data_IF_951302455183
#
_entry.id   IF_951302455183
#
_cell.length_a   1.000
_cell.length_b   1.000
_cell.length_c   1.000
_cell.angle_alpha   90.00
_cell.angle_beta   90.00
_cell.angle_gamma   90.00
#
_symmetry.space_group_name_H-M   'P 1'
#
loop_
_entity.id
_entity.type
_entity.pdbx_description
1 polymer ?
2 polymer ?
3 non-polymer ?
#
# COMPACT_ATOMS: atom_id res chain seq x y z
N UNK A 4 -7.80 4.10 19.88
CA UNK A 4 -9.14 3.86 20.48
C UNK A 4 -10.11 3.28 19.46
N UNK A 5 -10.87 2.25 19.86
CA UNK A 5 -11.84 1.58 18.99
C UNK A 5 -13.04 2.46 18.65
N UNK A 6 -13.61 2.25 17.46
CA UNK A 6 -14.76 3.03 17.06
C UNK A 6 -15.99 2.58 17.82
N UNK A 7 -15.93 1.38 18.40
CA UNK A 7 -17.06 0.85 19.16
C UNK A 7 -16.59 0.17 20.45
N UNK A 8 -16.26 0.96 21.48
CA UNK A 8 -15.80 0.44 22.77
C UNK A 8 -16.69 -0.60 23.41
N UNK A 9 -17.99 -0.54 23.13
CA UNK A 9 -18.92 -1.50 23.73
C UNK A 9 -18.77 -2.91 23.18
N UNK A 10 -18.06 -3.04 22.06
CA UNK A 10 -17.83 -4.33 21.44
C UNK A 10 -16.38 -4.78 21.53
N UNK A 11 -15.65 -4.17 22.45
CA UNK A 11 -14.24 -4.50 22.63
C UNK A 11 -14.06 -5.90 23.21
N UNK A 12 -15.09 -6.41 23.87
CA UNK A 12 -15.00 -7.74 24.47
C UNK A 12 -15.69 -8.82 23.63
N UNK A 13 -14.97 -9.92 23.41
CA UNK A 13 -15.48 -11.05 22.63
C UNK A 13 -16.92 -11.43 22.99
N UNK A 14 -17.20 -11.50 24.29
CA UNK A 14 -18.53 -11.88 24.76
C UNK A 14 -19.65 -10.99 24.25
N UNK A 15 -19.38 -9.68 24.19
CA UNK A 15 -20.38 -8.74 23.71
C UNK A 15 -20.60 -8.96 22.21
N UNK A 16 -19.53 -9.27 21.49
CA UNK A 16 -19.60 -9.47 20.05
C UNK A 16 -20.33 -10.75 19.64
N UNK A 17 -19.99 -11.88 20.26
CA UNK A 17 -20.64 -13.14 19.91
C UNK A 17 -22.12 -13.06 20.20
N UNK A 18 -22.50 -12.24 21.17
CA UNK A 18 -23.90 -12.08 21.54
C UNK A 18 -24.74 -11.63 20.34
N UNK A 19 -24.22 -10.69 19.55
CA UNK A 19 -24.95 -10.18 18.40
C UNK A 19 -25.20 -11.19 17.29
N UNK A 20 -24.58 -12.36 17.39
CA UNK A 20 -24.77 -13.37 16.36
C UNK A 20 -25.84 -14.37 16.79
N UNK A 21 -26.72 -13.94 17.68
CA UNK A 21 -27.78 -14.81 18.18
C UNK A 21 -28.21 -15.84 17.17
N UNK A 22 -29.10 -15.45 16.25
CA UNK A 22 -29.56 -16.36 15.22
C UNK A 22 -28.74 -16.09 13.97
N UNK A 23 -27.60 -16.79 13.86
CA UNK A 23 -26.72 -16.64 12.71
C UNK A 23 -26.94 -17.85 11.81
N UNK A 24 -27.49 -17.61 10.62
CA UNK A 24 -27.77 -18.69 9.69
C UNK A 24 -26.76 -18.89 8.56
N UNK A 25 -25.67 -18.14 8.58
CA UNK A 25 -24.66 -18.25 7.52
C UNK A 25 -23.59 -19.30 7.80
N UNK A 26 -22.92 -19.73 6.75
CA UNK A 26 -21.88 -20.75 6.87
C UNK A 26 -20.64 -20.27 7.62
N UNK A 27 -20.30 -19.00 7.46
CA UNK A 27 -19.13 -18.43 8.13
C UNK A 27 -19.33 -18.50 9.65
N UNK A 28 -18.47 -19.28 10.31
CA UNK A 28 -18.55 -19.46 11.75
C UNK A 28 -18.59 -18.15 12.53
N UNK A 29 -19.61 -18.01 13.37
CA UNK A 29 -19.80 -16.81 14.17
C UNK A 29 -18.74 -16.65 15.26
N UNK A 30 -18.24 -17.77 15.78
CA UNK A 30 -17.21 -17.70 16.82
C UNK A 30 -15.94 -17.10 16.23
N UNK A 31 -15.57 -17.56 15.03
CA UNK A 31 -14.38 -17.05 14.36
C UNK A 31 -14.54 -15.56 14.10
N UNK A 32 -15.70 -15.18 13.59
CA UNK A 32 -15.98 -13.78 13.29
C UNK A 32 -15.78 -12.93 14.53
N UNK A 33 -16.40 -13.33 15.63
CA UNK A 33 -16.27 -12.58 16.87
C UNK A 33 -14.83 -12.53 17.35
N UNK A 34 -14.11 -13.64 17.24
CA UNK A 34 -12.70 -13.65 17.64
C UNK A 34 -11.90 -12.67 16.79
N UNK A 35 -12.26 -12.58 15.51
CA UNK A 35 -11.57 -11.68 14.59
C UNK A 35 -11.98 -10.22 14.79
N UNK A 36 -12.75 -9.94 15.86
CA UNK A 36 -13.16 -8.60 16.17
C UNK A 36 -14.47 -8.13 15.56
N UNK A 37 -15.15 -9.01 14.86
CA UNK A 37 -16.41 -8.67 14.20
C UNK A 37 -17.63 -8.89 15.08
N UNK A 38 -18.69 -8.18 14.74
CA UNK A 38 -19.97 -8.30 15.43
C UNK A 38 -21.03 -8.07 14.36
N UNK A 39 -22.10 -8.88 14.40
CA UNK A 39 -23.18 -8.78 13.41
C UNK A 39 -23.98 -7.51 13.57
N UNK A 40 -24.38 -6.91 12.45
CA UNK A 40 -25.15 -5.68 12.46
C UNK A 40 -26.65 -5.89 12.51
N UNK A 41 -27.09 -7.12 12.20
CA UNK A 41 -28.51 -7.41 12.23
C UNK A 41 -29.16 -7.49 10.87
N UNK A 42 -28.41 -7.16 9.82
CA UNK A 42 -28.95 -7.23 8.47
C UNK A 42 -28.02 -8.03 7.58
N UNK A 43 -28.52 -9.15 7.08
CA UNK A 43 -27.71 -10.01 6.23
C UNK A 43 -26.52 -10.51 7.02
N UNK A 44 -25.50 -11.00 6.31
CA UNK A 44 -24.30 -11.50 6.98
C UNK A 44 -23.31 -10.35 7.17
N UNK A 45 -23.84 -9.15 7.38
CA UNK A 45 -23.00 -7.97 7.57
C UNK A 45 -22.43 -7.86 8.97
N UNK A 46 -21.13 -7.65 9.04
CA UNK A 46 -20.44 -7.49 10.31
C UNK A 46 -19.44 -6.33 10.22
N UNK A 47 -19.09 -5.78 11.38
CA UNK A 47 -18.14 -4.68 11.45
C UNK A 47 -17.16 -4.96 12.56
N UNK A 48 -15.95 -4.43 12.43
CA UNK A 48 -14.94 -4.60 13.45
C UNK A 48 -15.18 -3.54 14.52
N UNK A 49 -15.13 -3.94 15.78
CA UNK A 49 -15.37 -3.02 16.89
C UNK A 49 -14.29 -1.94 16.98
N UNK A 50 -13.12 -2.23 16.43
CA UNK A 50 -12.02 -1.29 16.52
C UNK A 50 -11.84 -0.37 15.31
N UNK A 51 -11.61 -0.94 14.13
CA UNK A 51 -11.40 -0.13 12.94
C UNK A 51 -12.70 0.33 12.30
N UNK A 52 -13.79 -0.40 12.56
CA UNK A 52 -15.07 -0.02 12.02
C UNK A 52 -15.33 -0.60 10.65
N UNK A 53 -14.33 -1.26 10.07
CA UNK A 53 -14.50 -1.84 8.75
C UNK A 53 -15.61 -2.86 8.71
N UNK A 54 -16.42 -2.83 7.65
CA UNK A 54 -17.51 -3.78 7.53
C UNK A 54 -17.29 -4.76 6.39
N UNK A 55 -17.78 -5.99 6.55
CA UNK A 55 -17.66 -7.01 5.52
C UNK A 55 -19.01 -7.69 5.33
N UNK A 56 -19.31 -8.09 4.10
CA UNK A 56 -20.57 -8.74 3.77
C UNK A 56 -20.35 -9.79 2.68
N UNK A 57 -21.38 -10.58 2.40
CA UNK A 57 -21.29 -11.62 1.37
C UNK A 57 -20.11 -12.53 1.60
N UNK A 58 -20.09 -13.18 2.75
CA UNK A 58 -19.02 -14.09 3.10
C UNK A 58 -19.15 -15.41 2.32
N UNK A 59 -18.01 -16.01 1.98
CA UNK A 59 -18.01 -17.27 1.24
C UNK A 59 -17.89 -18.43 2.23
N UNK A 60 -18.28 -19.63 1.79
CA UNK A 60 -18.23 -20.85 2.61
C UNK A 60 -17.00 -20.99 3.52
N UNK A 61 -15.87 -21.40 2.95
CA UNK A 61 -14.64 -21.59 3.71
C UNK A 61 -13.74 -20.35 3.67
N UNK A 62 -14.28 -19.23 4.13
CA UNK A 62 -13.54 -17.98 4.13
C UNK A 62 -13.14 -17.64 5.57
N UNK A 63 -11.86 -17.37 5.77
CA UNK A 63 -11.32 -17.05 7.10
C UNK A 63 -11.49 -15.57 7.48
N UNK A 64 -12.21 -15.30 8.58
CA UNK A 64 -12.45 -13.94 9.07
C UNK A 64 -11.17 -13.12 9.26
N UNK A 65 -10.12 -13.73 9.78
CA UNK A 65 -8.88 -13.00 9.99
C UNK A 65 -8.23 -12.58 8.68
N UNK A 66 -8.19 -13.48 7.71
CA UNK A 66 -7.59 -13.18 6.40
C UNK A 66 -8.35 -12.04 5.75
N UNK A 67 -9.67 -12.15 5.75
CA UNK A 67 -10.52 -11.12 5.16
C UNK A 67 -10.33 -9.79 5.87
N UNK A 68 -10.18 -9.86 7.19
CA UNK A 68 -9.99 -8.67 8.00
C UNK A 68 -8.67 -7.98 7.65
N UNK A 69 -7.62 -8.78 7.46
CA UNK A 69 -6.31 -8.24 7.13
C UNK A 69 -6.25 -7.77 5.67
N UNK A 70 -6.91 -8.52 4.79
CA UNK A 70 -6.94 -8.21 3.37
C UNK A 70 -7.57 -6.83 3.10
N UNK A 71 -8.70 -6.57 3.75
CA UNK A 71 -9.42 -5.33 3.54
C UNK A 71 -9.09 -4.19 4.48
N UNK A 72 -8.66 -4.50 5.71
CA UNK A 72 -8.35 -3.45 6.67
C UNK A 72 -7.00 -3.64 7.34
N UNK A 73 -5.93 -3.66 6.55
CA UNK A 73 -4.56 -3.83 7.03
C UNK A 73 -4.11 -2.83 8.09
N UNK A 74 -4.86 -1.74 8.23
CA UNK A 74 -4.49 -0.74 9.20
C UNK A 74 -5.18 -0.85 10.53
N UNK A 75 -6.03 -1.87 10.69
CA UNK A 75 -6.73 -2.07 11.95
C UNK A 75 -5.76 -2.33 13.09
N UNK A 76 -5.91 -1.61 14.19
CA UNK A 76 -5.00 -1.79 15.33
C UNK A 76 -5.29 -3.08 16.08
N UNK A 77 -6.57 -3.44 16.20
CA UNK A 77 -6.92 -4.69 16.85
C UNK A 77 -6.24 -5.80 16.06
N UNK A 78 -6.34 -5.72 14.74
CA UNK A 78 -5.72 -6.70 13.85
C UNK A 78 -4.21 -6.82 14.12
N UNK A 79 -3.54 -5.67 14.19
CA UNK A 79 -2.10 -5.63 14.45
C UNK A 79 -1.78 -6.22 15.83
N UNK A 80 -2.58 -5.83 16.83
CA UNK A 80 -2.42 -6.28 18.21
C UNK A 80 -2.49 -7.80 18.29
N UNK A 81 -3.51 -8.37 17.66
CA UNK A 81 -3.75 -9.81 17.67
C UNK A 81 -2.91 -10.65 16.73
N UNK A 82 -2.59 -10.14 15.55
CA UNK A 82 -1.83 -10.93 14.58
C UNK A 82 -0.40 -10.48 14.28
N UNK A 83 -0.07 -9.23 14.58
CA UNK A 83 1.27 -8.74 14.28
C UNK A 83 1.43 -8.28 12.84
N UNK A 84 2.36 -7.34 12.62
CA UNK A 84 2.62 -6.79 11.29
C UNK A 84 3.04 -7.82 10.24
N UNK A 85 3.85 -8.79 10.63
CA UNK A 85 4.32 -9.83 9.72
C UNK A 85 3.13 -10.52 9.07
N UNK A 86 2.12 -10.80 9.88
CA UNK A 86 0.92 -11.46 9.41
C UNK A 86 0.18 -10.64 8.35
N UNK A 87 -0.08 -9.38 8.66
CA UNK A 87 -0.79 -8.49 7.74
C UNK A 87 -0.10 -8.41 6.38
N UNK A 88 1.17 -8.03 6.39
CA UNK A 88 1.97 -7.89 5.17
C UNK A 88 1.96 -9.15 4.35
N UNK A 89 2.13 -10.28 5.02
CA UNK A 89 2.15 -11.55 4.32
C UNK A 89 0.81 -11.81 3.66
N UNK A 90 -0.28 -11.41 4.30
CA UNK A 90 -1.61 -11.61 3.72
C UNK A 90 -1.64 -10.83 2.40
N UNK A 91 -1.19 -9.59 2.45
CA UNK A 91 -1.17 -8.73 1.27
C UNK A 91 -0.14 -9.12 0.22
N UNK A 92 0.92 -9.80 0.64
CA UNK A 92 1.97 -10.19 -0.30
C UNK A 92 1.76 -11.58 -0.88
N UNK A 93 0.59 -12.18 -0.66
CA UNK A 93 0.34 -13.51 -1.20
C UNK A 93 -1.09 -13.77 -1.69
N UNK A 94 -1.68 -12.78 -2.35
CA UNK A 94 -3.04 -12.91 -2.88
C UNK A 94 -3.07 -13.86 -4.06
N UNK B 1 4.70 -21.45 -21.14
CA UNK B 1 4.74 -22.26 -19.94
C UNK B 1 3.77 -21.76 -18.87
N UNK B 2 4.01 -22.17 -17.63
CA UNK B 2 3.15 -21.77 -16.51
C UNK B 2 3.28 -20.28 -16.22
N UNK B 3 4.49 -19.74 -16.43
CA UNK B 3 4.75 -18.33 -16.21
C UNK B 3 4.37 -17.46 -17.40
N UNK B 4 4.31 -18.06 -18.59
CA UNK B 4 3.95 -17.35 -19.81
C UNK B 4 2.44 -17.13 -19.95
N UNK B 5 1.66 -18.13 -19.56
CA UNK B 5 0.21 -18.04 -19.66
C UNK B 5 -0.40 -17.22 -18.52
N UNK B 6 0.41 -16.95 -17.50
CA UNK B 6 -0.04 -16.17 -16.34
C UNK B 6 0.18 -14.70 -16.65
N UNK B 7 1.31 -14.40 -17.32
CA UNK B 7 1.66 -13.04 -17.70
C UNK B 7 0.70 -12.48 -18.74
N UNK B 8 0.21 -13.35 -19.62
CA UNK B 8 -0.70 -12.92 -20.66
C UNK B 8 -2.16 -12.96 -20.26
N UNK B 9 -2.52 -13.92 -19.41
CA UNK B 9 -3.91 -14.08 -18.96
C UNK B 9 -4.50 -12.73 -18.54
N UNK B 10 -5.28 -12.12 -19.43
CA UNK B 10 -5.91 -10.83 -19.18
C UNK B 10 -6.85 -10.87 -17.97
N UNK B 11 -7.13 -12.08 -17.48
CA UNK B 11 -8.00 -12.22 -16.33
C UNK B 11 -7.17 -12.27 -15.06
N UNK B 12 -5.92 -12.70 -15.18
CA UNK B 12 -5.04 -12.82 -14.03
C UNK B 12 -3.97 -11.74 -13.90
N UNK B 13 -3.58 -11.13 -15.01
CA UNK B 13 -2.56 -10.09 -14.99
C UNK B 13 -2.97 -8.84 -15.74
N UNK B 14 -2.58 -7.68 -15.22
CA UNK B 14 -2.89 -6.42 -15.88
C UNK B 14 -2.11 -6.44 -17.18
N UNK B 15 -2.69 -5.88 -18.24
CA UNK B 15 -1.97 -5.85 -19.51
C UNK B 15 -1.16 -4.57 -19.58
N UNK B 16 0.17 -4.73 -19.62
CA UNK B 16 1.08 -3.62 -19.72
C UNK B 16 1.81 -3.78 -21.05
N UNK B 17 1.16 -3.34 -22.12
CA UNK B 17 1.71 -3.46 -23.47
C UNK B 17 2.06 -2.12 -24.11
N UNK B 18 1.45 -1.05 -23.63
CA UNK B 18 1.70 0.27 -24.19
C UNK B 18 3.11 0.81 -23.97
N UNK B 19 3.54 1.68 -24.89
CA UNK B 19 4.86 2.27 -24.84
C UNK B 19 4.72 3.77 -25.13
N UNK B 20 4.96 4.63 -24.12
CA UNK B 20 5.35 4.35 -22.73
C UNK B 20 4.28 3.65 -21.89
N UNK B 21 4.71 3.07 -20.76
CA UNK B 21 3.80 2.35 -19.88
C UNK B 21 2.88 3.29 -19.09
N UNK B 22 3.42 4.42 -18.65
CA UNK B 22 2.62 5.36 -17.91
C UNK B 22 3.51 6.42 -17.31
N UNK B 23 2.93 7.28 -16.47
CA UNK B 23 3.68 8.33 -15.80
C UNK B 23 4.26 7.78 -14.52
N UNK B 24 5.35 8.39 -14.08
CA UNK B 24 5.99 8.02 -12.84
C UNK B 24 6.41 9.33 -12.22
N UNK B 25 5.79 9.68 -11.11
CA UNK B 25 6.14 10.91 -10.43
C UNK B 25 6.98 10.57 -9.22
N UNK B 26 8.10 11.27 -9.07
CA UNK B 26 8.97 11.05 -7.93
C UNK B 26 9.11 12.35 -7.17
N UNK B 27 8.58 12.38 -5.96
CA UNK B 27 8.68 13.56 -5.11
C UNK B 27 9.95 13.25 -4.29
N UNK B 28 10.96 14.10 -4.42
CA UNK B 28 12.20 13.89 -3.71
C UNK B 28 12.47 15.03 -2.74
N UNK B 29 12.15 14.83 -1.47
CA UNK B 29 12.38 15.87 -0.47
C UNK B 29 13.71 15.63 0.24
N UNK B 30 14.63 16.56 0.04
CA UNK B 30 15.96 16.47 0.61
C UNK B 30 16.21 17.54 1.67
N UNK B 31 15.93 18.78 1.31
CA UNK B 31 16.13 19.91 2.20
C UNK B 31 14.84 20.36 2.87
N UNK B 32 14.85 20.45 4.19
CA UNK B 32 13.69 20.86 4.95
C UNK B 32 14.01 22.17 5.64
N UNK B 33 12.98 22.96 5.93
CA UNK B 33 13.22 24.23 6.60
C UNK B 33 13.86 23.98 7.96
N UNK B 34 14.77 24.87 8.33
CA UNK B 34 15.47 24.78 9.60
C UNK B 34 14.49 24.65 10.74
N UNK B 35 13.43 25.45 10.68
CA UNK B 35 12.37 25.49 11.69
C UNK B 35 11.69 24.15 11.99
N UNK B 36 11.51 23.31 10.98
CA UNK B 36 10.85 22.01 11.17
C UNK B 36 11.67 21.09 12.07
N UNK B 37 12.99 21.24 12.02
CA UNK B 37 13.85 20.41 12.83
C UNK B 37 14.18 19.09 12.14
N UNK B 38 13.70 18.95 10.90
CA UNK B 38 13.95 17.73 10.14
C UNK B 38 15.32 17.79 9.46
N UNK B 39 16.09 16.72 9.57
CA UNK B 39 17.41 16.68 8.99
C UNK B 39 17.43 16.56 7.48
N UNK B 40 18.42 17.18 6.86
CA UNK B 40 18.59 17.12 5.42
C UNK B 40 18.70 15.65 5.08
N UNK B 41 17.95 15.20 4.09
CA UNK B 41 18.03 13.79 3.73
C UNK B 41 19.07 13.58 2.65
N UNK B 42 20.33 13.53 3.08
CA UNK B 42 21.42 13.31 2.14
C UNK B 42 21.29 11.85 1.73
N UNK B 43 21.75 11.52 0.53
CA UNK B 43 21.63 10.15 0.09
C UNK B 43 20.30 9.93 -0.61
N UNK B 44 19.37 10.86 -0.40
CA UNK B 44 18.07 10.76 -1.03
C UNK B 44 18.23 11.00 -2.53
N UNK B 45 19.14 11.90 -2.90
CA UNK B 45 19.40 12.17 -4.32
C UNK B 45 19.83 10.92 -5.06
N UNK B 46 20.59 10.04 -4.39
CA UNK B 46 21.02 8.82 -5.06
C UNK B 46 19.86 7.82 -5.06
N UNK B 47 19.02 7.87 -4.03
CA UNK B 47 17.86 6.98 -3.97
C UNK B 47 16.96 7.35 -5.15
N UNK B 48 16.75 8.65 -5.31
CA UNK B 48 15.93 9.17 -6.38
C UNK B 48 16.47 8.75 -7.74
N UNK B 49 17.77 8.92 -7.96
CA UNK B 49 18.38 8.55 -9.22
C UNK B 49 18.23 7.05 -9.50
N UNK B 50 18.32 6.23 -8.47
CA UNK B 50 18.16 4.80 -8.67
C UNK B 50 16.73 4.49 -9.12
N UNK B 51 15.75 5.09 -8.46
CA UNK B 51 14.36 4.85 -8.83
C UNK B 51 14.00 5.48 -10.16
N UNK B 52 14.56 6.67 -10.42
CA UNK B 52 14.31 7.34 -11.69
C UNK B 52 14.80 6.44 -12.82
N UNK B 53 15.99 5.87 -12.66
CA UNK B 53 16.56 4.98 -13.67
C UNK B 53 15.77 3.69 -13.76
N UNK B 54 15.32 3.19 -12.61
CA UNK B 54 14.54 1.97 -12.56
C UNK B 54 13.26 2.06 -13.36
N UNK B 55 12.44 3.05 -13.06
CA UNK B 55 11.17 3.18 -13.76
C UNK B 55 11.30 3.63 -15.21
N UNK B 56 12.39 4.31 -15.55
CA UNK B 56 12.60 4.72 -16.93
C UNK B 56 12.76 3.45 -17.73
N UNK B 57 13.58 2.54 -17.22
CA UNK B 57 13.83 1.28 -17.92
C UNK B 57 12.59 0.39 -17.92
N UNK B 58 11.62 0.72 -17.08
CA UNK B 58 10.39 -0.05 -17.03
C UNK B 58 9.36 0.64 -17.92
N UNK B 59 9.85 1.59 -18.71
CA UNK B 59 9.06 2.35 -19.68
C UNK B 59 8.10 3.43 -19.17
N UNK B 60 8.37 4.00 -18.00
CA UNK B 60 7.51 5.05 -17.47
C UNK B 60 8.12 6.40 -17.79
N UNK B 61 7.28 7.41 -17.99
CA UNK B 61 7.79 8.76 -18.25
C UNK B 61 8.01 9.31 -16.85
N UNK B 62 9.27 9.31 -16.42
CA UNK B 62 9.59 9.75 -15.09
C UNK B 62 9.83 11.23 -14.96
N UNK B 63 9.18 11.82 -13.97
CA UNK B 63 9.36 13.22 -13.68
C UNK B 63 9.75 13.34 -12.21
N UNK B 64 10.85 14.04 -11.97
CA UNK B 64 11.32 14.24 -10.62
C UNK B 64 10.98 15.65 -10.18
N UNK B 65 10.35 15.77 -9.02
CA UNK B 65 10.01 17.07 -8.47
C UNK B 65 10.60 17.06 -7.08
N UNK B 66 11.59 17.91 -6.84
CA UNK B 66 12.21 17.93 -5.54
C UNK B 66 11.79 19.04 -4.62
N UNK B 67 12.01 18.82 -3.33
CA UNK B 67 11.71 19.78 -2.29
C UNK B 67 10.33 20.42 -2.35
N UNK B 68 9.31 19.60 -2.18
CA UNK B 68 7.94 20.10 -2.21
C UNK B 68 7.34 20.24 -0.82
N UNK B 69 6.62 21.34 -0.62
CA UNK B 69 5.93 21.58 0.64
C UNK B 69 4.76 20.60 0.60
N UNK B 70 4.07 20.45 1.72
CA UNK B 70 2.92 19.54 1.79
C UNK B 70 1.92 19.94 0.71
N UNK B 71 1.55 21.21 0.67
CA UNK B 71 0.59 21.69 -0.32
C UNK B 71 1.02 21.45 -1.76
N UNK B 72 2.30 21.67 -2.05
CA UNK B 72 2.77 21.45 -3.42
C UNK B 72 2.84 19.96 -3.80
N UNK B 73 2.99 19.09 -2.79
CA UNK B 73 3.02 17.66 -3.06
C UNK B 73 1.60 17.30 -3.51
N UNK B 74 0.61 17.82 -2.79
CA UNK B 74 -0.79 17.57 -3.10
C UNK B 74 -1.09 18.09 -4.51
N UNK B 75 -0.69 19.33 -4.77
CA UNK B 75 -0.90 19.92 -6.10
C UNK B 75 -0.27 19.03 -7.18
N UNK B 76 0.97 18.62 -6.95
CA UNK B 76 1.67 17.78 -7.92
C UNK B 76 0.93 16.45 -8.12
N UNK B 77 0.31 15.94 -7.07
CA UNK B 77 -0.42 14.67 -7.19
C UNK B 77 -1.77 14.90 -7.88
N UNK B 78 -2.41 16.03 -7.58
CA UNK B 78 -3.68 16.35 -8.21
C UNK B 78 -3.42 16.55 -9.70
N UNK B 79 -2.29 17.18 -10.00
CA UNK B 79 -1.89 17.43 -11.37
C UNK B 79 -1.75 16.09 -12.11
N UNK B 80 -1.03 15.15 -11.51
CA UNK B 80 -0.84 13.86 -12.15
C UNK B 80 -2.16 13.13 -12.35
N UNK B 81 -3.06 13.27 -11.37
CA UNK B 81 -4.36 12.61 -11.43
C UNK B 81 -5.28 13.27 -12.45
N UNK B 82 -5.04 14.55 -12.70
CA UNK B 82 -5.85 15.33 -13.63
C UNK B 82 -5.48 15.09 -15.09
N UNK B 83 -4.36 14.42 -15.33
CA UNK B 83 -3.93 14.16 -16.69
C UNK B 83 -4.68 13.00 -17.33
N UNK B 84 -4.54 12.86 -18.64
CA UNK B 84 -5.21 11.80 -19.38
C UNK B 84 -4.32 10.58 -19.50
N UNK B 85 -4.72 9.53 -18.82
CA UNK B 85 -3.97 8.28 -18.81
C UNK B 85 -4.61 7.30 -19.76
N UNK B 86 -5.41 7.82 -20.68
CA UNK B 86 -6.09 6.98 -21.66
C UNK B 86 -5.20 6.03 -22.44
N UNK B 87 -4.01 6.49 -22.82
CA UNK B 87 -3.10 5.64 -23.57
C UNK B 87 -2.04 4.95 -22.71
N UNK B 88 -2.21 4.99 -21.39
CA UNK B 88 -1.25 4.37 -20.47
C UNK B 88 -1.85 3.18 -19.72
N UNK B 89 -0.99 2.27 -19.28
CA UNK B 89 -1.45 1.07 -18.56
C UNK B 89 -1.21 1.08 -17.07
N UNK B 90 -0.44 2.04 -16.57
CA UNK B 90 -0.13 2.04 -15.16
C UNK B 90 0.31 3.41 -14.71
N UNK B 91 0.23 3.65 -13.40
CA UNK B 91 0.67 4.92 -12.85
C UNK B 91 1.56 4.62 -11.65
N UNK B 92 2.62 5.40 -11.47
CA UNK B 92 3.53 5.20 -10.37
C UNK B 92 3.84 6.51 -9.66
N UNK B 93 3.79 6.47 -8.34
CA UNK B 93 4.10 7.61 -7.52
C UNK B 93 5.15 7.15 -6.52
N UNK B 94 6.23 7.91 -6.43
CA UNK B 94 7.29 7.56 -5.50
C UNK B 94 7.52 8.77 -4.64
N UNK B 95 7.48 8.58 -3.32
CA UNK B 95 7.71 9.69 -2.41
C UNK B 95 8.87 9.33 -1.50
N UNK B 96 9.82 10.25 -1.42
CA UNK B 96 11.01 10.08 -0.60
C UNK B 96 11.04 11.29 0.30
N UNK B 97 10.90 11.06 1.60
CA UNK B 97 10.88 12.16 2.54
C UNK B 97 10.89 11.61 3.96
N UNK B 98 10.73 12.50 4.95
CA UNK B 98 10.65 12.07 6.33
C UNK B 98 9.17 11.72 6.47
N UNK B 99 8.81 10.94 7.48
CA UNK B 99 7.42 10.57 7.67
C UNK B 99 7.02 10.45 9.13
N UNK B 100 5.74 10.16 9.36
CA UNK B 100 5.23 10.00 10.71
C UNK B 100 4.02 9.09 10.63
N UNK B 101 3.56 8.61 11.77
CA UNK B 101 2.42 7.73 11.80
C UNK B 101 1.14 8.51 11.58
N UNK B 102 0.16 7.85 10.96
CA UNK B 102 -1.14 8.43 10.70
C UNK B 102 -2.05 7.24 10.56
N UNK B 103 -2.81 6.98 11.61
CA UNK B 103 -3.71 5.84 11.63
C UNK B 103 -4.77 5.90 10.55
N UNK B 104 -5.02 4.74 9.94
CA UNK B 104 -6.04 4.60 8.92
C UNK B 104 -6.24 3.11 8.68
N UNK B 105 -7.49 2.67 8.61
CA UNK B 105 -7.76 1.24 8.47
C UNK B 105 -7.34 0.61 7.15
N UNK B 106 -7.00 1.41 6.16
CA UNK B 106 -6.58 0.85 4.88
C UNK B 106 -5.25 1.34 4.37
N UNK B 107 -4.99 2.63 4.55
CA UNK B 107 -3.77 3.25 4.07
C UNK B 107 -3.13 4.11 5.14
N UNK B 108 -2.64 3.48 6.22
CA UNK B 108 -2.00 4.21 7.31
C UNK B 108 -0.69 4.85 6.89
N UNK B 109 -0.24 5.83 7.66
CA UNK B 109 1.02 6.50 7.36
C UNK B 109 0.84 7.91 6.83
N UNK B 110 1.94 8.66 6.85
CA UNK B 110 1.94 10.03 6.35
C UNK B 110 3.37 10.38 6.00
N UNK B 111 3.53 11.41 5.19
CA UNK B 111 4.84 11.88 4.79
C UNK B 111 4.85 13.38 5.01
N UNK B 112 6.03 13.94 5.22
CA UNK B 112 6.14 15.38 5.44
C UNK B 112 6.56 16.08 4.17
N UNK B 113 6.13 17.32 4.02
CA UNK B 113 6.57 18.11 2.89
C UNK B 113 7.85 18.75 3.45
N UNK B 114 8.60 19.44 2.62
CA UNK B 114 9.83 20.08 3.08
C UNK B 114 9.56 21.07 4.22
N UNK B 115 8.29 21.43 4.41
CA UNK B 115 7.90 22.36 5.47
C UNK B 115 7.60 21.66 6.79
N UNK B 116 7.69 20.33 6.79
CA UNK B 116 7.41 19.60 8.01
C UNK B 116 5.92 19.46 8.23
N UNK B 117 5.14 19.73 7.19
CA UNK B 117 3.68 19.60 7.26
C UNK B 117 3.35 18.23 6.72
N UNK B 118 2.52 17.46 7.44
CA UNK B 118 2.13 16.12 7.03
C UNK B 118 1.08 16.02 5.93
N UNK B 119 1.21 14.95 5.16
CA UNK B 119 0.30 14.62 4.08
C UNK B 119 0.10 13.12 4.30
N UNK B 120 -1.12 12.72 4.64
CA UNK B 120 -1.39 11.31 4.90
C UNK B 120 -1.38 10.49 3.62
N UNK B 121 -1.04 9.21 3.76
CA UNK B 121 -1.01 8.30 2.62
C UNK B 121 -2.42 8.11 2.08
N UNK B 122 -3.42 8.25 2.95
CA UNK B 122 -4.80 8.11 2.51
C UNK B 122 -5.16 9.21 1.53
N UNK B 123 -4.79 10.45 1.85
CA UNK B 123 -5.10 11.56 0.96
C UNK B 123 -4.35 11.35 -0.35
N UNK B 124 -3.08 10.95 -0.26
CA UNK B 124 -2.27 10.71 -1.46
C UNK B 124 -2.92 9.66 -2.36
N UNK B 125 -3.32 8.55 -1.76
CA UNK B 125 -3.95 7.47 -2.50
C UNK B 125 -5.29 7.84 -3.12
N UNK B 126 -6.15 8.47 -2.35
CA UNK B 126 -7.49 8.82 -2.84
C UNK B 126 -7.52 9.91 -3.89
N UNK B 127 -6.38 10.56 -4.13
CA UNK B 127 -6.31 11.59 -5.15
C UNK B 127 -6.59 10.91 -6.49
N UNK B 128 -6.26 9.63 -6.58
CA UNK B 128 -6.41 8.86 -7.81
C UNK B 128 -7.63 7.95 -7.88
N UNK B 129 -8.79 8.45 -7.46
CA UNK B 129 -10.03 7.66 -7.46
C UNK B 129 -10.69 7.59 -8.85
N UNK B 130 -11.69 6.72 -8.97
CA UNK B 130 -12.40 6.54 -10.23
C UNK B 130 -13.38 7.63 -10.61
N UNK B 131 -13.30 8.76 -9.92
CA UNK B 131 -14.17 9.90 -10.21
C UNK B 131 -13.30 11.07 -10.63
N UNK B 132 -12.14 11.18 -10.01
CA UNK B 132 -11.22 12.26 -10.33
C UNK B 132 -10.27 11.78 -11.43
N UNK B 133 -10.16 10.46 -11.56
CA UNK B 133 -9.28 9.88 -12.56
C UNK B 133 -9.83 8.58 -13.16
N UNK B 134 -10.98 8.65 -13.85
CA UNK B 134 -11.56 7.45 -14.45
C UNK B 134 -10.60 6.87 -15.47
N UNK B 135 -9.72 7.74 -15.95
CA UNK B 135 -8.69 7.42 -16.93
C UNK B 135 -7.79 6.28 -16.45
N UNK B 136 -7.61 6.16 -15.12
CA UNK B 136 -6.79 5.12 -14.54
C UNK B 136 -7.65 4.02 -13.91
N UNK B 137 -8.93 4.01 -14.23
CA UNK B 137 -9.83 3.00 -13.69
C UNK B 137 -9.44 1.63 -14.19
N UNK B 138 -9.36 0.67 -13.27
CA UNK B 138 -8.99 -0.68 -13.65
C UNK B 138 -7.53 -0.84 -13.98
N UNK B 139 -6.75 0.24 -13.81
CA UNK B 139 -5.32 0.18 -14.08
C UNK B 139 -4.56 0.30 -12.77
N UNK B 140 -3.45 -0.44 -12.63
CA UNK B 140 -2.67 -0.39 -11.40
C UNK B 140 -2.13 0.98 -11.07
N UNK B 141 -2.33 1.39 -9.82
CA UNK B 141 -1.85 2.68 -9.33
C UNK B 141 -0.88 2.34 -8.19
N UNK B 142 0.41 2.41 -8.49
CA UNK B 142 1.46 2.06 -7.54
C UNK B 142 2.00 3.21 -6.74
N UNK B 143 2.24 2.96 -5.45
CA UNK B 143 2.80 3.99 -4.59
C UNK B 143 3.96 3.38 -3.79
N UNK B 144 5.16 3.95 -3.97
CA UNK B 144 6.33 3.48 -3.25
C UNK B 144 6.76 4.65 -2.40
N UNK B 145 6.60 4.49 -1.09
CA UNK B 145 6.94 5.54 -0.16
C UNK B 145 8.08 5.14 0.78
N UNK B 146 9.11 5.99 0.82
CA UNK B 146 10.22 5.80 1.73
C UNK B 146 10.07 7.03 2.63
N UNK B 147 9.49 6.81 3.81
CA UNK B 147 9.26 7.89 4.75
C UNK B 147 10.05 7.63 6.02
N UNK B 148 11.31 8.04 6.01
CA UNK B 148 12.19 7.84 7.17
C UNK B 148 11.55 8.34 8.46
N UNK B 149 11.48 7.45 9.44
CA UNK B 149 10.90 7.81 10.73
C UNK B 149 11.98 8.05 11.77
N UNK B 177 -15.29 -12.13 1.38
CA UNK B 177 -16.16 -11.05 1.86
C UNK B 177 -15.86 -9.77 1.10
N UNK B 178 -16.71 -8.77 1.28
CA UNK B 178 -16.54 -7.49 0.60
C UNK B 178 -16.96 -6.35 1.52
N UNK B 179 -16.30 -5.18 1.38
CA UNK B 179 -16.64 -4.02 2.22
C UNK B 179 -17.99 -3.45 1.79
N UNK B 180 -18.56 -2.54 2.58
CA UNK B 180 -19.83 -1.93 2.18
C UNK B 180 -19.99 -0.48 2.61
N UNK B 181 -21.03 0.16 2.08
CA UNK B 181 -21.36 1.56 2.34
C UNK B 181 -20.63 2.49 1.37
N UNK B 194 -23.64 -0.26 0.41
CA UNK B 194 -23.26 -0.54 -0.97
C UNK B 194 -22.10 -1.53 -1.02
N UNK B 195 -22.34 -2.68 -1.63
CA UNK B 195 -21.33 -3.73 -1.73
C UNK B 195 -20.52 -3.71 -3.03
N UNK B 196 -19.26 -3.29 -2.92
CA UNK B 196 -18.36 -3.23 -4.08
C UNK B 196 -16.91 -3.10 -3.60
N UNK B 197 -16.02 -3.94 -4.15
CA UNK B 197 -14.58 -3.99 -3.84
C UNK B 197 -13.84 -2.66 -4.01
N UNK B 198 -13.54 -2.02 -2.90
CA UNK B 198 -12.84 -0.74 -2.92
C UNK B 198 -12.06 -0.64 -1.62
N UNK B 199 -10.81 -0.16 -1.66
CA UNK B 199 -10.01 0.31 -2.80
C UNK B 199 -9.77 -0.76 -3.85
N UNK B 200 -9.41 -0.33 -5.06
CA UNK B 200 -9.16 -1.25 -6.15
C UNK B 200 -8.03 -0.79 -7.05
N UNK B 201 -7.19 -1.72 -7.45
CA UNK B 201 -6.08 -1.43 -8.34
C UNK B 201 -5.12 -0.42 -7.72
N UNK B 202 -5.01 -0.47 -6.39
CA UNK B 202 -4.12 0.41 -5.63
C UNK B 202 -3.10 -0.48 -4.91
N UNK B 203 -1.81 -0.12 -5.01
CA UNK B 203 -0.77 -0.87 -4.32
C UNK B 203 0.15 0.13 -3.65
N UNK B 204 0.24 0.04 -2.32
CA UNK B 204 1.09 0.94 -1.57
C UNK B 204 2.17 0.18 -0.80
N UNK B 205 3.42 0.58 -1.04
CA UNK B 205 4.55 0.00 -0.34
C UNK B 205 5.05 1.18 0.49
N UNK B 206 4.84 1.11 1.79
CA UNK B 206 5.23 2.18 2.70
C UNK B 206 6.38 1.75 3.59
N UNK B 207 7.53 2.37 3.42
CA UNK B 207 8.69 2.00 4.23
C UNK B 207 9.22 3.13 5.11
N UNK B 208 9.50 2.80 6.36
CA UNK B 208 10.05 3.76 7.29
C UNK B 208 11.41 3.26 7.80
N UNK B 209 11.91 2.19 7.19
CA UNK B 209 13.21 1.60 7.53
C UNK B 209 14.25 2.71 7.28
N UNK B 210 14.93 3.20 8.33
CA UNK B 210 15.92 4.26 8.15
C UNK B 210 17.35 3.84 7.78
N UNK B 211 17.63 2.55 7.74
CA UNK B 211 18.97 2.07 7.43
C UNK B 211 19.56 2.53 6.11
N UNK B 212 20.88 2.69 6.08
CA UNK B 212 21.59 3.14 4.88
C UNK B 212 22.34 1.93 4.30
N UNK B 213 22.64 1.97 3.01
CA UNK B 213 23.36 0.90 2.36
C UNK B 213 24.64 0.64 3.15
N UNK B 214 25.24 1.74 3.58
CA UNK B 214 26.44 1.71 4.41
C UNK B 214 25.96 2.27 5.73
N UNK B 215 25.65 1.38 6.66
CA UNK B 215 25.10 1.75 7.94
C UNK B 215 25.66 2.97 8.69
N UNK B 216 26.90 3.37 8.39
CA UNK B 216 27.45 4.54 9.08
C UNK B 216 27.36 5.80 8.25
N UNK B 217 27.25 5.67 6.94
CA UNK B 217 27.19 6.83 6.06
C UNK B 217 25.78 7.18 5.60
N UNK B 218 25.22 8.27 6.16
CA UNK B 218 23.87 8.73 5.82
C UNK B 218 23.75 9.20 4.36
N UNK B 219 24.89 9.29 3.67
CA UNK B 219 24.91 9.72 2.27
C UNK B 219 24.99 8.52 1.32
N UNK B 220 25.19 7.33 1.86
CA UNK B 220 25.31 6.14 1.03
C UNK B 220 24.03 5.75 0.32
N UNK B 221 22.90 6.20 0.87
CA UNK B 221 21.62 5.87 0.26
C UNK B 221 20.81 4.95 1.15
N UNK B 222 19.50 4.94 0.93
CA UNK B 222 18.59 4.12 1.70
C UNK B 222 18.72 2.63 1.42
N UNK B 223 18.86 1.85 2.49
CA UNK B 223 18.98 0.40 2.37
C UNK B 223 17.75 -0.19 1.69
N UNK B 224 16.57 0.28 2.10
CA UNK B 224 15.32 -0.20 1.52
C UNK B 224 15.23 0.09 0.03
N UNK B 225 15.61 1.30 -0.39
CA UNK B 225 15.57 1.63 -1.80
C UNK B 225 16.49 0.70 -2.60
N UNK B 226 17.72 0.54 -2.11
CA UNK B 226 18.71 -0.32 -2.76
C UNK B 226 18.19 -1.74 -2.89
N UNK B 227 17.67 -2.26 -1.78
CA UNK B 227 17.15 -3.62 -1.79
C UNK B 227 16.04 -3.76 -2.81
N UNK B 228 15.18 -2.74 -2.89
CA UNK B 228 14.09 -2.78 -3.85
C UNK B 228 14.66 -2.73 -5.27
N UNK B 229 15.57 -1.79 -5.54
CA UNK B 229 16.15 -1.69 -6.87
C UNK B 229 16.82 -3.00 -7.27
N UNK B 230 17.62 -3.53 -6.35
CA UNK B 230 18.34 -4.79 -6.57
C UNK B 230 17.39 -5.91 -6.99
N UNK B 231 16.35 -6.12 -6.19
CA UNK B 231 15.37 -7.16 -6.46
C UNK B 231 14.73 -6.97 -7.83
N UNK B 232 14.42 -5.71 -8.17
CA UNK B 232 13.80 -5.42 -9.45
C UNK B 232 14.73 -5.79 -10.59
N UNK B 233 15.97 -5.32 -10.49
CA UNK B 233 16.98 -5.59 -11.51
C UNK B 233 17.10 -7.09 -11.82
N UNK B 234 16.99 -7.91 -10.79
CA UNK B 234 17.12 -9.34 -10.97
C UNK B 234 15.83 -10.10 -11.21
N UNK B 235 14.70 -9.58 -10.75
CA UNK B 235 13.48 -10.35 -10.94
C UNK B 235 12.27 -9.72 -11.62
N UNK B 236 12.30 -8.42 -11.90
CA UNK B 236 11.14 -7.79 -12.54
C UNK B 236 10.79 -8.45 -13.86
N UNK B 237 11.81 -8.88 -14.60
CA UNK B 237 11.60 -9.50 -15.90
C UNK B 237 10.75 -10.78 -15.82
N UNK B 238 10.78 -11.47 -14.69
CA UNK B 238 10.03 -12.71 -14.60
C UNK B 238 9.06 -12.84 -13.43
N UNK B 239 9.06 -11.87 -12.51
CA UNK B 239 8.16 -11.94 -11.36
C UNK B 239 7.29 -10.70 -11.23
N UNK B 240 6.07 -10.89 -10.76
CA UNK B 240 5.13 -9.78 -10.57
C UNK B 240 5.47 -8.97 -9.33
N UNK B 241 4.86 -7.79 -9.21
CA UNK B 241 5.09 -6.89 -8.10
C UNK B 241 4.99 -7.55 -6.72
N UNK B 242 3.94 -8.35 -6.50
CA UNK B 242 3.77 -9.02 -5.21
C UNK B 242 4.98 -9.86 -4.82
N UNK B 243 5.48 -10.64 -5.78
CA UNK B 243 6.64 -11.49 -5.55
C UNK B 243 7.89 -10.67 -5.30
N UNK B 244 8.01 -9.54 -6.02
CA UNK B 244 9.16 -8.67 -5.86
C UNK B 244 9.19 -8.12 -4.43
N UNK B 245 8.06 -7.63 -3.95
CA UNK B 245 7.97 -7.07 -2.60
C UNK B 245 8.04 -8.13 -1.51
N UNK B 246 7.68 -9.37 -1.86
CA UNK B 246 7.77 -10.44 -0.89
C UNK B 246 9.26 -10.70 -0.69
N UNK B 247 10.03 -10.64 -1.77
CA UNK B 247 11.47 -10.84 -1.70
C UNK B 247 12.07 -9.71 -0.88
N UNK B 248 11.54 -8.50 -1.05
CA UNK B 248 12.04 -7.35 -0.30
C UNK B 248 11.73 -7.56 1.18
N UNK B 249 10.50 -7.97 1.48
CA UNK B 249 10.11 -8.20 2.86
C UNK B 249 11.01 -9.28 3.47
N UNK B 250 11.31 -10.29 2.65
CA UNK B 250 12.15 -11.40 3.08
C UNK B 250 13.53 -10.84 3.46
N UNK B 251 14.06 -9.96 2.63
CA UNK B 251 15.35 -9.33 2.89
C UNK B 251 15.28 -8.46 4.14
N UNK B 252 14.32 -7.54 4.17
CA UNK B 252 14.18 -6.67 5.33
C UNK B 252 14.16 -7.50 6.61
N UNK B 253 13.54 -8.66 6.52
CA UNK B 253 13.41 -9.57 7.66
C UNK B 253 14.73 -10.05 8.28
N UNK B 254 15.72 -10.38 7.46
CA UNK B 254 17.00 -10.86 7.97
C UNK B 254 17.97 -9.70 8.21
N UNK B 255 17.45 -8.49 8.22
CA UNK B 255 18.25 -7.28 8.41
C UNK B 255 18.03 -6.70 9.82
N UNK B 256 16.89 -7.06 10.41
CA UNK B 256 16.53 -6.59 11.74
C UNK B 256 15.09 -7.01 11.99
N UNK B 257 14.17 -6.05 11.88
CA UNK B 257 12.73 -6.26 12.03
C UNK B 257 12.00 -5.98 13.33
N UNK B 258 11.35 -4.82 13.33
CA UNK B 258 10.51 -4.27 14.39
C UNK B 258 9.78 -3.29 13.51
N UNK B 259 10.53 -2.85 12.51
CA UNK B 259 10.06 -1.94 11.49
C UNK B 259 9.41 -2.89 10.48
N UNK B 260 10.24 -3.48 9.62
CA UNK B 260 9.77 -4.40 8.59
C UNK B 260 8.40 -3.94 8.18
N UNK B 261 8.23 -2.62 8.17
CA UNK B 261 6.95 -2.05 7.85
C UNK B 261 6.75 -1.64 6.42
N UNK B 262 7.47 -2.26 5.46
CA UNK B 262 7.19 -1.82 4.09
C UNK B 262 5.69 -2.10 3.91
N UNK B 263 5.11 -2.61 5.00
CA UNK B 263 3.71 -2.93 5.08
C UNK B 263 2.97 -2.54 3.83
N UNK B 264 3.04 -3.38 2.83
CA UNK B 264 2.36 -3.07 1.60
C UNK B 264 0.86 -3.20 1.80
N UNK B 265 0.11 -2.35 1.12
CA UNK B 265 -1.34 -2.33 1.18
C UNK B 265 -1.70 -2.64 -0.25
N UNK B 266 -1.95 -3.92 -0.48
CA UNK B 266 -2.25 -4.44 -1.80
C UNK B 266 -3.71 -4.60 -2.10
N UNK B 267 -4.21 -3.76 -2.99
CA UNK B 267 -5.61 -3.82 -3.41
C UNK B 267 -5.69 -4.00 -4.91
N UNK B 268 -4.66 -4.62 -5.48
CA UNK B 268 -4.64 -4.89 -6.91
C UNK B 268 -5.58 -6.07 -7.10
N UNK B 269 -6.18 -6.18 -8.28
CA UNK B 269 -7.12 -7.26 -8.55
C UNK B 269 -6.49 -8.33 -9.43
N UNK B 270 -5.35 -8.01 -10.00
CA UNK B 270 -4.62 -8.93 -10.86
C UNK B 270 -3.13 -8.84 -10.59
N UNK B 271 -2.36 -9.76 -11.14
CA UNK B 271 -0.92 -9.74 -10.94
C UNK B 271 -0.33 -8.67 -11.84
N UNK B 272 0.72 -8.01 -11.36
CA UNK B 272 1.36 -6.97 -12.12
C UNK B 272 2.78 -7.32 -12.56
N UNK B 273 2.94 -7.54 -13.85
CA UNK B 273 4.25 -7.85 -14.43
C UNK B 273 4.64 -6.61 -15.19
N UNK B 274 5.77 -6.02 -14.83
CA UNK B 274 6.24 -4.81 -15.50
C UNK B 274 6.68 -5.10 -16.93
N UNK B 275 6.74 -4.07 -17.75
CA UNK B 275 7.20 -4.21 -19.12
C UNK B 275 8.69 -3.95 -19.07
N UNK B 276 9.49 -5.02 -19.13
CA UNK B 276 10.94 -4.89 -19.08
C UNK B 276 11.58 -4.52 -20.41
N UNK B 277 12.68 -3.77 -20.32
CA UNK B 277 13.45 -3.31 -21.48
C UNK B 277 13.37 -4.22 -22.70
#
# INVERSE_FOLDING_TARGET
STNLPRNPSMADYEARIFTFGTWIYSVNKEQLARAGFYALGEGDKVKCFHCGGGLTDWKPSEDPWEQHAKWYPGCKYLLEQKGQEYINNIHLTHSLEE
GALESLRGNADLAYILSMEPCGHCLIINNVNFCRESGLRTRTGSNIDCEKLRRRFSSLHFMVEVKGDLTAKKMVLALLELARQDHGALDCCVVVILSHGCQASHLQFPGAVYGTDGCPVSVEKIVNIFNGTSCPSLGGKPKLFFIQACGGEQKDHGFEVASTSPEDESPGSNPEPDATPFQEGLRTFDQLDAISSLPTPSDIFVSYSTFPGFVSWRDPKSGSWYVETLDDIFEQWAHSEDLQSLLLRVANAVSVKGIYKQMPGCFNFLRKKLFFKTS
#
